data_IF_049909202803
#
_entry.id   IF_049909202803
#
_cell.length_a   1.000
_cell.length_b   1.000
_cell.length_c   1.000
_cell.angle_alpha   90.00
_cell.angle_beta   90.00
_cell.angle_gamma   90.00
#
_symmetry.space_group_name_H-M   'P 1'
#
loop_
_entity.id
_entity.type
_entity.pdbx_description
1 polymer ?
#
# COMPACT_ATOMS: atom_id res chain seq x y z
N UNK A 1 -13.67 -4.39 -13.61
CA UNK A 1 -12.54 -5.27 -13.71
C UNK A 1 -13.28 -6.56 -12.66
N UNK A 2 -12.18 -7.85 -13.45
CA UNK A 2 -12.35 -9.12 -12.66
C UNK A 2 -12.33 -9.03 -11.20
N UNK A 3 -13.12 -9.65 -10.37
CA UNK A 3 -12.59 -9.73 -9.12
C UNK A 3 -11.11 -10.37 -8.76
N UNK A 4 -10.89 -11.44 -9.49
CA UNK A 4 -9.96 -12.42 -9.47
C UNK A 4 -8.53 -10.89 -9.82
N UNK A 5 -8.65 -10.01 -10.32
CA UNK A 5 -7.42 -9.05 -10.82
C UNK A 5 -7.58 -7.66 -9.55
N UNK A 6 -9.08 -8.27 -8.57
CA UNK A 6 -9.17 -6.55 -7.66
C UNK A 6 -7.89 -7.64 -6.57
N UNK A 7 -8.78 -8.86 -6.38
CA UNK A 7 -8.00 -9.79 -4.97
C UNK A 7 -6.43 -10.05 -5.42
N UNK A 8 -5.60 -9.82 -6.88
CA UNK A 8 -4.82 -9.90 -6.98
C UNK A 8 -4.19 -8.93 -6.79
N UNK A 9 -4.08 -7.33 -7.08
CA UNK A 9 -3.89 -6.35 -5.76
C UNK A 9 -3.78 -5.89 -4.74
N UNK A 10 -4.62 -6.79 -4.17
CA UNK A 10 -5.01 -6.60 -2.73
C UNK A 10 -3.72 -7.18 -1.82
N UNK A 11 -3.65 -8.81 -2.10
CA UNK A 11 -2.34 -9.84 -2.50
C UNK A 11 -1.30 -9.19 -2.44
N UNK A 12 -1.35 -8.40 -3.43
CA UNK A 12 0.24 -8.25 -3.79
C UNK A 12 0.68 -6.98 -3.10
N UNK A 13 -0.27 -6.14 -2.65
CA UNK A 13 0.03 -4.88 -1.25
C UNK A 13 0.40 -5.62 -0.18
N UNK A 14 -0.21 -6.55 0.27
CA UNK A 14 0.06 -7.39 1.76
C UNK A 14 0.84 -8.03 1.65
N UNK A 15 1.75 -8.55 0.61
CA UNK A 15 3.33 -9.21 0.44
C UNK A 15 4.19 -8.32 0.44
N UNK A 16 3.79 -7.58 -0.24
CA UNK A 16 4.93 -6.04 -0.50
C UNK A 16 5.41 -5.69 1.13
N UNK A 17 3.62 -5.14 1.52
CA UNK A 17 4.18 -4.77 3.14
C UNK A 17 5.05 -5.93 3.72
N UNK A 18 4.52 -7.12 4.22
CA UNK A 18 5.31 -8.12 4.65
C UNK A 18 7.09 -7.96 4.50
N UNK A 19 7.06 -7.99 3.07
CA UNK A 19 8.35 -7.90 3.24
C UNK A 19 9.06 -6.57 3.39
N UNK A 20 8.98 -5.49 3.47
CA UNK A 20 9.23 -3.97 4.25
C UNK A 20 9.42 -4.57 5.69
N UNK A 21 8.63 -4.82 6.81
CA UNK A 21 8.69 -5.08 7.96
C UNK A 21 9.21 -6.51 7.92
N UNK A 22 9.54 -7.33 7.39
CA UNK A 22 10.15 -8.55 7.63
C UNK A 22 9.49 -9.95 8.31
N UNK A 23 8.18 -9.92 7.59
CA UNK A 23 7.42 -10.46 8.35
C UNK A 23 6.83 -11.64 7.57
N UNK A 24 7.40 -12.97 8.32
CA UNK A 24 6.86 -13.98 6.86
C UNK A 24 5.55 -14.80 7.12
N UNK A 25 5.17 -14.54 8.00
CA UNK A 25 3.35 -14.56 8.46
C UNK A 25 2.82 -13.55 9.21
N UNK A 26 1.38 -13.41 8.70
CA UNK A 26 0.30 -12.58 9.40
C UNK A 26 0.65 -12.00 10.71
N UNK A 27 0.50 -13.50 11.58
CA UNK A 27 1.07 -13.39 12.98
C UNK A 27 2.45 -12.49 13.47
N UNK A 28 3.22 -13.07 12.61
CA UNK A 28 4.42 -11.74 12.68
C UNK A 28 4.26 -10.61 12.50
N UNK A 29 3.41 -10.56 11.45
CA UNK A 29 3.35 -9.03 10.79
C UNK A 29 2.46 -8.21 12.19
N UNK A 30 1.27 -8.70 12.96
CA UNK A 30 0.88 -8.24 13.57
C UNK A 30 1.47 -8.20 15.00
N UNK A 31 2.12 -8.91 15.02
CA UNK A 31 3.62 -8.63 16.52
C UNK A 31 4.37 -7.34 16.32
N UNK A 32 4.98 -7.40 15.30
CA UNK A 32 5.99 -6.91 15.08
C UNK A 32 5.87 -5.75 14.33
N UNK A 33 4.90 -5.33 13.65
CA UNK A 33 4.84 -4.03 12.80
C UNK A 33 4.48 -2.75 13.43
N UNK A 34 5.35 -1.85 13.46
CA UNK A 34 5.54 -0.46 14.10
C UNK A 34 4.61 0.55 13.08
N UNK A 35 3.79 1.37 13.89
CA UNK A 35 3.48 2.38 13.73
C UNK A 35 3.80 4.22 13.67
N UNK A 36 3.65 4.84 13.17
CA UNK A 36 4.16 6.14 13.44
C UNK A 36 3.45 6.93 13.28
N UNK A 37 3.27 8.17 13.57
CA UNK A 37 2.31 9.04 13.70
C UNK A 37 2.75 9.90 12.23
N UNK A 38 1.58 10.03 11.28
CA UNK A 38 2.10 11.32 9.96
C UNK A 38 1.07 12.65 10.78
N UNK A 39 1.52 13.44 9.72
CA UNK A 39 1.25 14.87 9.41
C UNK A 39 0.17 14.82 8.38
N UNK A 40 -0.79 16.13 8.12
CA UNK A 40 -1.38 15.99 7.31
C UNK A 40 -0.25 16.41 5.91
N UNK A 41 0.74 17.10 6.42
CA UNK A 41 1.97 17.49 5.46
C UNK A 41 2.14 15.71 4.83
N UNK A 42 2.54 15.17 5.70
CA UNK A 42 3.23 13.79 5.69
C UNK A 42 2.05 12.99 4.81
N UNK A 43 0.77 12.51 5.02
CA UNK A 43 -0.16 11.97 4.34
C UNK A 43 -0.37 12.54 2.89
N UNK A 44 -0.27 14.05 2.31
CA UNK A 44 -0.28 14.63 1.06
C UNK A 44 1.24 13.82 0.08
N UNK A 45 1.99 14.14 1.38
CA UNK A 45 3.88 13.52 0.43
C UNK A 45 3.27 11.91 0.32
N UNK A 46 2.78 11.08 1.10
CA UNK A 46 2.57 10.16 0.69
C UNK A 46 2.18 9.02 -0.65
N UNK A 47 1.07 10.54 -1.16
CA UNK A 47 0.60 10.40 -1.94
C UNK A 47 0.83 10.80 -3.07
N UNK A 48 0.79 9.86 -4.59
CA UNK A 48 1.37 10.59 -5.71
C UNK A 48 1.18 12.43 -5.55
N UNK A 49 1.97 13.16 -5.84
CA UNK A 49 1.98 14.90 -5.80
C UNK A 49 2.96 15.07 -7.09
N UNK A 50 2.42 16.12 -7.12
CA UNK A 50 3.71 17.30 -8.11
C UNK A 50 3.82 16.51 -9.70
N UNK A 51 2.44 15.83 -9.96
CA UNK A 51 3.27 14.95 -11.28
C UNK A 51 1.41 15.01 -12.28
N UNK A 52 1.56 14.53 -13.22
CA UNK A 52 0.18 14.30 -14.23
C UNK A 52 0.06 13.17 -14.45
N UNK A 53 -0.78 12.23 -13.70
CA UNK A 53 -1.08 10.41 -13.94
C UNK A 53 -1.68 10.33 -15.24
N UNK A 54 -0.82 10.35 -16.78
CA UNK A 54 -1.09 10.30 -17.71
C UNK A 54 -1.80 8.63 -18.14
N UNK A 55 -1.10 7.40 -17.37
CA UNK A 55 -1.67 6.33 -17.19
C UNK A 55 -2.36 6.13 -16.02
N UNK A 56 -3.79 4.92 -15.78
CA UNK A 56 -3.82 4.56 -14.63
C UNK A 56 -3.35 3.72 -13.79
N UNK A 57 -2.80 3.00 -12.66
CA UNK A 57 -2.40 1.99 -12.26
C UNK A 57 -3.73 1.12 -11.30
N UNK A 58 -3.51 -0.05 -11.47
CA UNK A 58 -4.58 -1.09 -11.34
C UNK A 58 -4.47 -1.05 -9.91
N UNK A 59 -3.92 -0.17 -9.17
CA UNK A 59 -3.73 -0.54 -7.53
C UNK A 59 -3.73 0.80 -6.88
N UNK A 60 -3.79 2.23 -7.71
CA UNK A 60 -4.07 3.65 -7.42
C UNK A 60 -4.73 4.49 -7.55
N UNK A 61 -5.64 4.55 -6.49
CA UNK A 61 -6.30 5.86 -7.12
C UNK A 61 -6.24 7.40 -6.48
N UNK A 62 -6.57 8.41 -7.22
CA UNK A 62 -6.67 9.19 -6.50
C UNK A 62 -8.25 9.92 -5.89
N UNK A 63 -8.31 9.75 -5.07
CA UNK A 63 -9.67 10.49 -4.09
C UNK A 63 -9.48 11.94 -3.95
#
# INVERSE_FOLDING_TARGET
GSLLAVIHQLLGGVRASMGYTGSQTIEILHEKAQFVRVTNAGMRESHVHDVTITKEAPNYRAE
#
